data_IF_361395664228
#
_entry.id   IF_361395664228
#
_cell.length_a   1.000
_cell.length_b   1.000
_cell.length_c   1.000
_cell.angle_alpha   90.00
_cell.angle_beta   90.00
_cell.angle_gamma   90.00
#
_symmetry.space_group_name_H-M   'P 1'
#
loop_
_entity.id
_entity.type
_entity.pdbx_description
1 polymer ?
#
# COMPACT_ATOMS: atom_id res chain seq x y z
N UNK A 1 -9.07 15.53 14.91
CA UNK A 1 -9.93 15.66 13.88
C UNK A 1 -8.99 15.74 12.30
N UNK A 2 -9.03 15.18 11.89
CA UNK A 2 -9.04 14.16 10.94
C UNK A 2 -8.80 13.25 10.09
N UNK A 3 -8.35 12.18 10.79
CA UNK A 3 -7.12 10.92 10.10
C UNK A 3 -7.83 9.68 9.93
N UNK A 4 -9.17 9.88 9.25
CA UNK A 4 -9.97 8.83 9.38
C UNK A 4 -11.14 8.78 8.26
N UNK A 5 -10.15 9.29 7.01
CA UNK A 5 -11.24 9.03 5.94
C UNK A 5 -10.15 8.65 4.28
N UNK A 6 -9.22 8.37 4.78
CA UNK A 6 -8.81 7.87 3.41
C UNK A 6 -8.51 6.05 2.77
N UNK A 7 -8.40 4.91 3.88
CA UNK A 7 -8.56 3.95 3.90
C UNK A 7 -9.70 2.79 4.79
N UNK A 8 -10.76 2.98 4.46
CA UNK A 8 -12.19 2.10 4.58
C UNK A 8 -12.65 2.06 3.50
N UNK A 9 -11.89 1.10 2.50
CA UNK A 9 -12.74 0.12 1.61
C UNK A 9 -11.68 -1.17 1.54
N UNK A 10 -12.41 -2.07 1.92
CA UNK A 10 -12.48 -3.39 1.13
C UNK A 10 -13.08 -3.28 -0.23
N UNK A 11 -12.47 -3.81 -1.06
CA UNK A 11 -12.61 -5.36 -1.70
C UNK A 11 -11.68 -5.38 -2.42
N UNK A 12 -10.63 -6.10 -2.56
CA UNK A 12 -9.75 -6.76 -3.03
C UNK A 12 -9.65 -6.46 -4.58
N UNK A 13 -8.74 -4.87 -5.07
CA UNK A 13 -7.83 -4.81 -6.32
C UNK A 13 -7.45 -5.86 -7.09
N UNK A 14 -6.64 -7.00 -6.26
CA UNK A 14 -5.96 -8.09 -6.71
C UNK A 14 -6.26 -9.03 -7.64
N UNK A 15 -7.57 -9.09 -8.25
CA UNK A 15 -7.84 -9.64 -9.17
C UNK A 15 -9.35 -9.24 -10.43
N UNK A 16 -8.73 -7.20 -10.24
CA UNK A 16 -9.32 -6.92 -12.05
C UNK A 16 -8.37 -7.48 -12.94
N UNK A 17 -9.09 -7.68 -14.18
CA UNK A 17 -8.25 -7.96 -15.05
C UNK A 17 -7.82 -6.96 -16.20
N UNK A 18 -8.63 -5.94 -15.88
CA UNK A 18 -8.16 -4.32 -16.40
C UNK A 18 -6.70 -3.17 -15.32
N UNK A 19 -6.41 -3.80 -14.54
CA UNK A 19 -5.22 -3.73 -13.55
C UNK A 19 -3.86 -3.76 -14.25
N UNK A 20 -3.72 -2.72 -15.05
CA UNK A 20 -2.44 -2.78 -15.51
C UNK A 20 -1.61 -1.96 -14.65
N UNK A 21 -0.09 -2.38 -14.36
CA UNK A 21 0.96 -1.63 -13.86
C UNK A 21 1.08 -0.98 -14.85
N UNK A 22 0.72 0.43 -15.52
CA UNK A 22 0.87 1.29 -16.31
C UNK A 22 2.30 2.04 -15.47
N UNK A 23 3.22 2.88 -16.27
CA UNK A 23 4.44 3.67 -15.82
C UNK A 23 3.83 4.67 -14.62
N UNK A 24 2.56 5.22 -15.36
CA UNK A 24 2.06 6.54 -15.10
C UNK A 24 1.41 6.24 -13.19
N UNK A 25 1.70 4.79 -12.95
CA UNK A 25 0.92 4.42 -11.86
C UNK A 25 1.79 4.11 -10.68
N UNK A 26 2.99 5.07 -10.71
CA UNK A 26 4.70 4.46 -9.90
C UNK A 26 4.40 5.82 -9.11
N UNK A 27 3.62 6.85 -9.05
CA UNK A 27 3.80 7.82 -7.77
C UNK A 27 2.46 7.78 -7.17
N UNK A 28 1.63 6.84 -7.39
CA UNK A 28 0.43 6.49 -6.80
C UNK A 28 0.93 5.30 -5.72
N UNK A 29 1.60 4.58 -6.42
CA UNK A 29 2.01 3.12 -5.66
C UNK A 29 3.25 3.92 -4.51
N UNK A 30 4.46 4.49 -5.01
CA UNK A 30 4.91 5.24 -3.89
C UNK A 30 4.31 5.92 -2.39
N UNK A 31 3.42 6.91 -2.95
CA UNK A 31 2.48 7.13 -1.98
C UNK A 31 2.06 6.73 -1.12
N UNK A 32 1.13 5.39 -1.67
CA UNK A 32 0.78 4.36 -0.92
C UNK A 32 1.63 3.53 0.10
N UNK A 33 2.50 3.75 -0.31
CA UNK A 33 3.97 2.77 0.19
C UNK A 33 3.85 3.83 1.52
N UNK A 34 3.94 4.78 1.37
CA UNK A 34 4.55 6.36 2.60
C UNK A 34 3.36 6.47 3.44
N UNK A 35 2.59 5.77 2.88
CA UNK A 35 1.29 5.59 3.80
C UNK A 35 0.84 4.79 4.60
N UNK A 36 1.10 3.29 4.26
CA UNK A 36 1.48 2.42 4.79
C UNK A 36 2.27 2.10 6.25
N UNK A 37 3.68 2.78 5.56
CA UNK A 37 4.96 3.00 6.57
C UNK A 37 5.01 3.69 7.95
N UNK A 38 3.80 4.54 7.51
CA UNK A 38 3.42 5.89 8.84
C UNK A 38 1.98 5.00 9.68
N UNK A 39 1.33 4.12 9.28
CA UNK A 39 0.63 3.31 9.55
C UNK A 39 1.18 2.43 10.39
N UNK A 40 1.82 1.68 10.02
CA UNK A 40 2.85 0.40 10.68
C UNK A 40 3.01 1.10 11.88
N UNK A 41 4.29 1.94 11.70
CA UNK A 41 4.84 3.05 13.22
C UNK A 41 3.47 3.44 13.98
N UNK A 42 2.79 3.98 13.57
CA UNK A 42 1.53 4.37 14.63
C UNK A 42 0.74 3.00 15.00
N UNK A 43 0.76 1.94 14.88
CA UNK A 43 0.10 0.97 15.25
C UNK A 43 1.09 0.34 16.14
N UNK A 44 2.34 0.17 15.95
CA UNK A 44 3.49 -0.38 16.56
C UNK A 44 3.81 0.44 18.16
N UNK A 45 3.49 1.93 17.75
CA UNK A 45 3.56 2.56 19.07
C UNK A 45 2.61 2.89 19.88
N UNK A 46 1.44 2.30 19.82
CA UNK A 46 0.06 1.98 20.44
C UNK A 46 -0.05 0.42 20.95
N UNK A 47 1.14 -0.35 20.18
CA UNK A 47 0.78 -2.04 20.88
C UNK A 47 -0.12 -2.60 19.81
N UNK A 48 -1.02 -2.45 18.70
CA UNK A 48 -1.48 -2.61 17.64
C UNK A 48 -1.18 -3.43 17.23
N UNK A 49 -0.67 -4.78 17.45
CA UNK A 49 0.57 -5.54 17.32
C UNK A 49 -0.07 -6.25 15.56
N UNK A 50 -1.57 -6.92 15.89
CA UNK A 50 -1.84 -7.38 14.62
C UNK A 50 -2.51 -6.72 13.35
N UNK A 51 -2.11 -5.34 13.84
CA UNK A 51 -2.44 -4.27 12.94
C UNK A 51 -1.14 -3.49 12.09
N UNK A 52 -0.38 -3.69 13.16
CA UNK A 52 1.16 -3.56 12.52
C UNK A 52 1.39 -4.74 11.90
N UNK A 53 1.03 -5.64 11.94
CA UNK A 53 1.90 -7.44 11.04
C UNK A 53 0.61 -6.95 9.56
N UNK A 54 -0.39 -6.78 9.83
CA UNK A 54 -1.46 -5.64 8.42
C UNK A 54 -0.59 -5.23 7.55
N UNK A 55 -0.08 -4.27 7.92
CA UNK A 55 0.57 -3.07 7.23
C UNK A 55 1.95 -3.47 6.77
N UNK A 56 2.65 -4.28 7.55
CA UNK A 56 3.72 -4.90 7.07
C UNK A 56 3.51 -5.62 5.65
N UNK A 57 2.44 -6.40 5.68
CA UNK A 57 2.17 -7.44 4.74
C UNK A 57 1.63 -6.42 3.44
N UNK A 58 0.77 -5.44 3.32
CA UNK A 58 0.77 -4.83 2.86
C UNK A 58 1.71 -3.73 1.86
N UNK A 59 3.47 -3.36 2.79
CA UNK A 59 4.38 -2.95 2.40
C UNK A 59 5.14 -3.78 1.47
N UNK A 60 5.25 -4.93 2.03
CA UNK A 60 5.75 -6.49 0.96
C UNK A 60 5.01 -6.16 -0.55
N UNK A 61 4.05 -6.07 -0.06
CA UNK A 61 2.96 -5.91 -1.80
C UNK A 61 3.35 -4.76 -2.69
N UNK A 62 2.97 -3.64 -2.32
CA UNK A 62 3.06 -2.47 -2.42
C UNK A 62 5.07 -2.40 -3.26
N UNK A 63 5.79 -2.72 -2.50
CA UNK A 63 7.06 -3.15 -2.68
C UNK A 63 7.44 -3.69 -4.33
N UNK A 64 6.44 -5.32 -4.01
CA UNK A 64 6.83 -5.81 -4.81
C UNK A 64 6.01 -5.30 -6.72
N UNK A 65 4.94 -4.61 -6.36
CA UNK A 65 3.72 -3.70 -7.31
C UNK A 65 4.70 -2.69 -7.97
N UNK A 66 5.88 -1.99 -6.94
CA UNK A 66 6.45 -0.96 -7.45
C UNK A 66 7.84 -1.36 -8.69
N UNK A 67 8.39 -2.30 -7.80
CA UNK A 67 9.30 -3.02 -8.43
C UNK A 67 8.63 -3.75 -10.18
N UNK A 68 7.64 -4.31 -10.27
CA UNK A 68 7.05 -4.78 -11.27
C UNK A 68 6.81 -3.97 -12.51
N UNK A 69 6.33 -2.62 -11.66
CA UNK A 69 6.11 -1.42 -12.85
C UNK A 69 7.16 -1.05 -13.22
N UNK A 70 7.94 -0.72 -12.61
CA UNK A 70 9.42 -0.33 -12.44
C UNK A 70 9.92 -1.16 -14.38
N UNK A 71 9.63 -2.21 -13.72
CA UNK A 71 10.71 -3.30 -14.89
C UNK A 71 10.24 -3.08 -15.84
N UNK A 72 8.49 -2.99 -16.24
CA UNK A 72 7.64 -2.89 -17.07
C UNK A 72 7.85 -1.49 -18.09
N UNK A 73 8.45 -0.34 -17.28
CA UNK A 73 8.40 0.61 -18.07
C UNK A 73 9.71 0.79 -18.65
N UNK A 74 10.85 -0.11 -18.02
CA UNK A 74 12.08 -0.14 -19.05
C UNK A 74 12.10 -1.13 -20.17
#
# INVERSE_FOLDING_TARGET
MHADLVLRRGHRCGHCPSYRTEPSSLPILAAQRIDAEALARDAESRGWIDEADRHHKLLDRLDALIADTEAAAG
#
